data_IF_893783787851
#
_entry.id   IF_893783787851
#
_cell.length_a   1.000
_cell.length_b   1.000
_cell.length_c   1.000
_cell.angle_alpha   90.00
_cell.angle_beta   90.00
_cell.angle_gamma   90.00
#
_symmetry.space_group_name_H-M   'P 1'
#
loop_
_entity.id
_entity.type
_entity.pdbx_description
1 polymer ?
#
# COMPACT_ATOMS: atom_id res chain seq x y z
N UNK A 1 -1.03 19.11 20.48
CA UNK A 1 -1.90 19.62 21.57
C UNK A 1 -2.57 17.92 21.46
N UNK A 2 -3.77 18.48 20.97
CA UNK A 2 -5.11 17.20 21.21
C UNK A 2 -4.97 15.69 21.57
N UNK A 3 -4.02 15.35 20.30
CA UNK A 3 -3.69 13.90 19.98
C UNK A 3 -2.70 13.16 21.00
N UNK A 4 -1.56 13.95 21.43
CA UNK A 4 -1.11 14.48 22.54
C UNK A 4 -1.03 13.98 23.84
N UNK A 5 -2.19 15.18 23.97
CA UNK A 5 -3.09 14.99 25.22
C UNK A 5 -4.09 13.99 25.67
N UNK A 6 -4.52 13.25 24.73
CA UNK A 6 -5.39 12.07 24.94
C UNK A 6 -4.96 10.67 24.74
N UNK A 7 -4.38 10.67 23.53
CA UNK A 7 -3.40 9.40 22.58
C UNK A 7 -1.56 9.15 23.55
N UNK A 8 -1.16 10.08 23.08
CA UNK A 8 0.39 9.90 23.88
C UNK A 8 1.30 10.07 22.31
N UNK A 9 0.74 10.51 21.39
CA UNK A 9 1.15 10.08 19.83
C UNK A 9 1.11 11.02 19.58
N UNK A 10 2.81 10.92 19.10
CA UNK A 10 3.86 12.15 18.40
C UNK A 10 3.50 11.68 16.85
N UNK A 11 2.80 12.86 15.63
CA UNK A 11 3.41 12.23 14.27
C UNK A 11 4.10 13.00 14.19
N UNK A 12 4.73 14.48 14.43
CA UNK A 12 5.66 15.24 14.14
C UNK A 12 7.37 14.72 14.04
N UNK A 13 8.17 14.33 13.54
CA UNK A 13 9.50 13.97 13.66
C UNK A 13 9.63 12.86 13.70
N UNK A 14 8.69 11.96 13.27
CA UNK A 14 8.38 10.59 13.64
C UNK A 14 8.46 9.93 12.52
N UNK A 15 9.05 8.32 12.79
CA UNK A 15 8.10 7.36 11.42
C UNK A 15 6.87 7.01 11.76
N UNK A 16 6.28 6.92 12.46
CA UNK A 16 4.44 6.93 12.68
C UNK A 16 4.50 8.08 11.48
N UNK A 17 5.00 9.41 11.53
CA UNK A 17 4.36 10.15 10.64
C UNK A 17 4.52 10.47 9.32
N UNK A 18 5.75 9.87 8.80
CA UNK A 18 6.06 9.69 7.45
C UNK A 18 5.19 8.32 6.88
N UNK A 19 4.68 7.45 8.00
CA UNK A 19 3.44 6.32 7.63
C UNK A 19 2.32 7.08 7.57
N UNK A 20 1.94 7.39 7.99
CA UNK A 20 0.64 8.96 7.97
C UNK A 20 0.53 9.61 6.72
N UNK A 21 1.37 9.75 6.60
CA UNK A 21 1.99 10.97 5.07
C UNK A 21 1.60 10.13 4.28
N UNK A 22 2.61 9.13 3.79
CA UNK A 22 3.09 8.25 3.02
C UNK A 22 1.60 7.52 2.90
N UNK A 23 0.36 7.10 3.80
CA UNK A 23 -0.41 6.40 3.74
C UNK A 23 -1.80 6.82 3.28
N UNK A 24 -2.16 8.20 3.06
CA UNK A 24 -2.42 9.31 2.60
C UNK A 24 -2.33 9.64 1.30
N UNK A 25 -1.43 10.21 0.99
CA UNK A 25 -0.77 10.07 -0.56
C UNK A 25 -1.03 9.23 -0.87
N UNK A 26 -0.66 7.28 -0.10
CA UNK A 26 -1.08 6.38 -1.21
C UNK A 26 -2.95 6.04 -1.44
N UNK A 27 -3.38 6.64 -0.47
CA UNK A 27 -5.22 5.92 -0.33
C UNK A 27 -6.01 6.27 -1.32
N UNK A 28 -5.55 6.80 -2.51
CA UNK A 28 -6.68 7.24 -3.70
C UNK A 28 -6.76 5.98 -4.58
N UNK A 29 -5.05 5.41 -4.74
CA UNK A 29 -4.74 4.65 -4.99
C UNK A 29 -4.88 3.33 -4.36
N UNK A 30 -5.45 2.91 -3.39
CA UNK A 30 -5.69 1.61 -2.79
C UNK A 30 -6.95 1.39 -2.89
N UNK A 31 -8.01 2.79 -2.68
CA UNK A 31 -9.64 2.34 -2.92
C UNK A 31 -9.49 2.01 -4.09
N UNK A 32 -8.85 2.73 -5.45
CA UNK A 32 -9.86 3.01 -6.58
C UNK A 32 -9.95 1.60 -7.06
N UNK A 33 -9.24 0.45 -7.30
CA UNK A 33 -9.24 -1.14 -8.14
C UNK A 33 -9.94 -1.29 -6.74
N UNK A 34 -10.19 -1.19 -5.96
CA UNK A 34 -11.07 -1.91 -4.82
C UNK A 34 -12.30 -1.86 -4.99
N UNK A 35 -12.70 -0.53 -5.24
CA UNK A 35 -14.11 0.14 -5.81
C UNK A 35 -14.32 -0.50 -6.80
N UNK A 36 -13.30 -0.38 -8.03
CA UNK A 36 -13.81 -1.12 -9.35
C UNK A 36 -14.06 -2.85 -9.50
N UNK A 37 -13.16 -3.11 -8.57
CA UNK A 37 -13.20 -4.47 -8.44
C UNK A 37 -14.14 -5.57 -7.58
N UNK A 38 -14.95 -4.46 -6.56
CA UNK A 38 -16.57 -4.75 -5.50
C UNK A 38 -17.66 -4.29 -7.02
N UNK A 39 -17.44 -3.17 -7.63
CA UNK A 39 -18.67 -2.61 -8.68
C UNK A 39 -18.61 -3.88 -9.96
N UNK A 40 -17.02 -4.84 -10.17
CA UNK A 40 -17.09 -5.15 -11.57
C UNK A 40 -18.13 -6.90 -11.34
N UNK A 41 -18.23 -7.07 -9.91
CA UNK A 41 -19.16 -8.50 -9.01
C UNK A 41 -20.52 -8.72 -9.17
N UNK A 42 -21.19 -9.82 -10.06
CA UNK A 42 -22.32 -9.99 -10.33
C UNK A 42 -23.34 -10.40 -9.28
N UNK A 43 -24.12 -9.10 -8.75
CA UNK A 43 -25.09 -9.20 -7.70
C UNK A 43 -25.62 -10.12 -7.64
N UNK A 44 -25.77 -11.36 -8.70
CA UNK A 44 -26.83 -12.52 -8.68
C UNK A 44 -25.52 -13.66 -7.94
N UNK A 45 -24.60 -13.61 -8.10
CA UNK A 45 -24.10 -14.09 -7.13
C UNK A 45 -24.34 -14.27 -5.91
N UNK A 46 -24.50 -12.80 -4.89
CA UNK A 46 -24.86 -12.49 -3.82
C UNK A 46 -26.34 -13.07 -3.64
N UNK A 47 -26.92 -12.76 -4.31
CA UNK A 47 -28.16 -13.16 -4.22
C UNK A 47 -28.87 -14.41 -4.35
N UNK A 48 -28.19 -15.42 -5.36
CA UNK A 48 -27.91 -16.79 -5.14
C UNK A 48 -27.61 -17.36 -3.97
N UNK A 49 -26.42 -16.91 -3.12
CA UNK A 49 -26.14 -17.16 -1.92
C UNK A 49 -26.59 -16.89 -1.11
N UNK A 50 -27.62 -15.62 -1.34
CA UNK A 50 -28.55 -15.41 0.13
C UNK A 50 -29.87 -16.46 0.39
N UNK A 51 -30.57 -16.93 -1.21
CA UNK A 51 -31.28 -17.68 -1.73
C UNK A 51 -31.40 -18.75 -1.01
N UNK A 52 -29.54 -19.37 -0.62
CA UNK A 52 -29.08 -20.77 0.37
C UNK A 52 -29.20 -20.60 1.42
N UNK A 53 -30.05 -19.42 2.20
CA UNK A 53 -29.72 -19.35 3.47
C UNK A 53 -28.67 -18.33 3.79
N UNK A 54 -27.71 -18.29 3.32
CA UNK A 54 -26.55 -17.36 3.68
C UNK A 54 -26.74 -15.94 4.26
N UNK A 55 -26.44 -15.41 5.77
CA UNK A 55 -26.86 -14.19 5.90
C UNK A 55 -25.51 -13.22 5.57
N UNK A 56 -25.86 -11.91 5.40
CA UNK A 56 -25.13 -11.40 4.75
C UNK A 56 -23.78 -10.80 4.97
N UNK A 57 -23.29 -11.51 6.33
CA UNK A 57 -21.79 -11.38 6.79
C UNK A 57 -21.12 -12.61 5.81
N UNK A 58 -21.94 -13.64 5.64
CA UNK A 58 -21.40 -15.17 5.38
C UNK A 58 -21.11 -14.91 3.79
N UNK A 59 -22.15 -14.17 3.03
CA UNK A 59 -22.03 -13.71 1.37
C UNK A 59 -20.88 -12.89 1.39
N UNK A 60 -20.42 -11.48 2.52
CA UNK A 60 -19.04 -11.15 1.96
C UNK A 60 -17.97 -11.79 2.03
N UNK A 61 -18.02 -12.67 3.11
CA UNK A 61 -16.61 -13.28 3.63
C UNK A 61 -16.48 -14.83 2.29
N UNK A 62 -17.82 -15.26 1.66
CA UNK A 62 -17.68 -16.24 0.89
C UNK A 62 -17.49 -15.73 -1.04
N UNK A 63 -18.39 -14.95 -0.79
CA UNK A 63 -18.56 -14.43 -1.87
C UNK A 63 -17.74 -12.96 -2.52
N UNK A 64 -18.07 -12.13 -1.87
CA UNK A 64 -17.85 -10.69 -2.48
C UNK A 64 -16.31 -10.51 -1.87
N UNK A 65 -15.99 -10.45 -1.39
CA UNK A 65 -14.16 -10.58 -0.85
C UNK A 65 -13.55 -11.57 -1.46
N UNK A 66 -13.67 -12.35 -1.50
CA UNK A 66 -12.55 -13.37 -2.49
C UNK A 66 -12.59 -13.51 -3.92
N UNK A 67 -14.02 -12.63 -4.65
CA UNK A 67 -13.76 -12.19 -5.82
C UNK A 67 -13.34 -10.46 -5.97
N UNK A 68 -13.07 -9.54 -4.87
CA UNK A 68 -12.85 -8.36 -4.93
C UNK A 68 -10.91 -8.56 -4.67
N UNK A 69 -10.69 -9.87 -4.10
CA UNK A 69 -9.01 -10.12 -4.17
C UNK A 69 -8.18 -9.39 -5.03
N UNK A 70 -8.29 -9.92 -6.13
CA UNK A 70 -7.35 -9.28 -6.98
C UNK A 70 -7.23 -7.54 -7.18
N UNK A 71 -8.31 -6.88 -6.86
CA UNK A 71 -8.54 -5.43 -7.05
C UNK A 71 -7.70 -5.18 -5.54
N UNK A 72 -8.05 -5.84 -4.50
CA UNK A 72 -7.44 -5.37 -3.20
C UNK A 72 -6.12 -5.30 -3.00
N UNK A 73 -5.61 -6.18 -3.90
CA UNK A 73 -4.00 -7.17 -4.47
C UNK A 73 -3.50 -5.72 -4.75
N UNK A 74 -4.13 -5.33 -6.36
CA UNK A 74 -3.67 -3.99 -6.63
C UNK A 74 -3.87 -2.60 -6.27
N UNK A 75 -4.49 -2.82 -5.58
CA UNK A 75 -4.97 -1.38 -4.92
C UNK A 75 -3.47 -1.73 -3.54
N UNK A 76 -3.36 -2.23 -2.86
CA UNK A 76 -1.93 -2.36 -2.05
C UNK A 76 -0.95 -1.84 -2.52
N UNK A 77 -0.78 -2.79 -3.97
CA UNK A 77 0.52 -2.69 -5.05
C UNK A 77 0.57 -1.54 -4.98
N UNK A 78 -0.53 -1.16 -5.56
CA UNK A 78 -0.40 0.39 -6.08
C UNK A 78 -0.17 1.90 -5.19
N UNK A 79 -0.70 1.38 -4.00
CA UNK A 79 -0.62 2.12 -2.49
C UNK A 79 1.26 2.11 -1.98
N UNK A 80 1.39 0.87 -1.93
CA UNK A 80 2.67 0.86 -1.84
C UNK A 80 4.01 1.00 -2.73
N UNK A 81 3.55 0.90 -3.92
CA UNK A 81 4.72 1.84 -5.08
C UNK A 81 4.85 3.21 -4.68
N UNK A 82 3.29 3.91 -4.56
CA UNK A 82 3.09 5.43 -4.61
C UNK A 82 4.11 5.90 -3.16
N UNK A 83 3.68 4.90 -2.00
CA UNK A 83 4.67 5.07 -0.71
C UNK A 83 6.43 4.82 -1.11
N UNK A 84 6.61 4.07 -1.37
CA UNK A 84 8.37 4.03 -1.82
C UNK A 84 8.88 5.04 -2.44
N UNK A 85 7.56 6.08 -3.92
CA UNK A 85 8.31 7.44 -4.39
C UNK A 85 7.99 8.33 -2.85
N UNK A 86 7.55 8.27 -2.15
CA UNK A 86 7.00 9.58 -1.39
C UNK A 86 8.50 10.21 -0.68
N UNK A 87 8.41 11.20 -0.85
CA UNK A 87 9.43 12.45 -0.86
C UNK A 87 8.89 13.83 -0.15
N UNK A 88 8.06 14.10 -1.01
CA UNK A 88 8.05 16.12 -0.70
C UNK A 88 6.89 15.78 0.64
N UNK A 89 5.67 14.82 0.81
CA UNK A 89 5.30 15.15 2.36
C UNK A 89 6.24 14.39 3.34
N UNK A 90 6.84 13.76 3.22
CA UNK A 90 7.56 13.48 4.77
C UNK A 90 8.52 13.86 4.59
N UNK A 91 9.63 15.19 3.80
CA UNK A 91 10.29 15.90 4.21
C UNK A 91 10.05 17.52 4.30
N UNK A 92 8.60 17.60 4.30
CA UNK A 92 7.85 19.00 5.05
C UNK A 92 7.56 18.48 6.46
N UNK A 93 6.85 17.54 6.30
CA UNK A 93 6.25 16.44 7.96
C UNK A 93 6.90 16.52 9.03
N UNK A 94 7.82 15.71 8.18
CA UNK A 94 8.64 14.72 9.24
C UNK A 94 10.09 14.94 9.39
N UNK A 95 10.40 15.96 8.29
CA UNK A 95 11.62 15.74 8.55
C UNK A 95 12.87 15.14 7.70
N UNK A 96 14.09 14.94 7.58
CA UNK A 96 14.92 13.84 7.04
C UNK A 96 15.99 13.53 8.07
N UNK A 97 15.52 12.61 9.01
CA UNK A 97 17.16 12.24 10.11
C UNK A 97 17.13 11.01 9.85
N UNK A 98 18.44 11.08 9.68
CA UNK A 98 18.76 9.21 9.39
C UNK A 98 18.83 8.40 10.45
N UNK A 99 18.66 7.29 10.55
CA UNK A 99 18.31 6.34 11.27
C UNK A 99 16.88 6.57 12.23
N UNK A 100 16.36 7.70 11.92
CA UNK A 100 14.77 7.55 12.44
C UNK A 100 13.58 8.24 11.71
N UNK A 101 13.66 8.47 10.38
CA UNK A 101 12.79 9.15 9.46
C UNK A 101 13.03 9.44 8.03
N UNK A 102 14.08 9.34 7.81
CA UNK A 102 14.86 9.38 6.74
C UNK A 102 14.04 7.39 5.76
N UNK A 103 13.56 8.18 4.43
CA UNK A 103 13.12 7.38 3.73
C UNK A 103 13.91 6.85 2.27
N UNK A 104 14.28 6.09 1.52
CA UNK A 104 14.72 5.58 0.06
C UNK A 104 14.89 7.20 0.07
N UNK A 105 13.87 7.43 -0.74
CA UNK A 105 13.52 8.88 -1.58
C UNK A 105 14.79 9.77 -1.02
N UNK A 106 14.19 10.39 0.25
CA UNK A 106 15.24 11.15 1.08
C UNK A 106 16.83 11.09 1.04
N UNK A 107 17.04 9.85 1.49
CA UNK A 107 18.00 9.40 1.24
C UNK A 107 18.81 9.38 0.27
N UNK A 108 18.59 9.02 -0.83
CA UNK A 108 18.72 9.74 -2.27
C UNK A 108 19.02 10.98 -2.93
N UNK A 109 18.08 11.66 -2.75
CA UNK A 109 18.45 12.99 -2.52
C UNK A 109 19.38 13.81 -1.54
N UNK A 110 19.70 13.10 -0.37
CA UNK A 110 20.64 13.90 0.61
C UNK A 110 22.09 13.44 -0.25
N UNK A 111 21.95 12.09 -0.62
CA UNK A 111 23.62 11.96 -1.03
C UNK A 111 23.68 12.64 -2.51
N UNK A 112 22.67 12.86 -3.33
CA UNK A 112 22.90 13.45 -4.40
C UNK A 112 23.52 14.61 -4.30
N UNK A 113 23.34 15.40 -2.96
CA UNK A 113 24.06 16.58 -2.55
C UNK A 113 25.45 16.86 -2.05
N UNK A 114 25.85 15.54 -1.62
CA UNK A 114 27.03 15.40 -0.92
C UNK A 114 28.32 15.04 -1.89
N UNK A 115 29.42 15.97 -2.24
CA UNK A 115 30.39 15.29 -3.08
C UNK A 115 30.90 14.21 -3.03
N UNK A 116 31.24 12.99 -3.62
CA UNK A 116 31.49 11.85 -4.06
C UNK A 116 30.13 10.93 -3.82
N UNK A 117 28.73 11.51 -3.71
CA UNK A 117 27.65 10.92 -2.70
C UNK A 117 26.89 9.76 -4.18
N UNK A 118 27.48 10.17 -5.02
CA UNK A 118 26.66 9.58 -6.45
C UNK A 118 26.75 7.98 -6.56
N UNK A 119 28.05 6.93 -5.89
CA UNK A 119 27.69 5.54 -5.49
C UNK A 119 26.68 5.25 -4.89
N UNK A 120 26.85 6.08 -3.28
CA UNK A 120 25.63 5.74 -2.73
C UNK A 120 24.24 5.73 -2.66
N UNK A 121 24.11 7.19 -3.82
CA UNK A 121 22.92 7.12 -4.29
C UNK A 121 22.16 5.97 -5.18
N UNK A 122 23.56 5.79 -5.96
CA UNK A 122 23.02 4.44 -7.01
C UNK A 122 23.11 3.73 -6.49
N UNK A 123 23.61 2.68 -5.45
CA UNK A 123 23.17 1.87 -4.31
C UNK A 123 21.97 1.95 -4.16
N UNK A 124 21.62 2.78 -3.36
CA UNK A 124 20.03 2.93 -2.56
C UNK A 124 18.68 3.16 -4.40
N UNK A 125 19.14 3.61 -5.24
CA UNK A 125 17.98 3.21 -6.73
C UNK A 125 17.96 2.02 -6.99
N UNK A 126 19.17 1.27 -7.13
CA UNK A 126 18.87 -0.52 -7.38
C UNK A 126 18.18 -0.96 -5.89
N UNK A 127 18.64 -0.54 -5.11
CA UNK A 127 17.81 -1.17 -3.58
C UNK A 127 16.51 -1.00 -3.48
N UNK A 128 16.18 0.22 -4.16
CA UNK A 128 14.37 0.92 -4.18
C UNK A 128 13.82 0.28 -5.43
N UNK A 129 14.81 -0.06 -6.98
CA UNK A 129 13.96 -1.27 -8.25
C UNK A 129 13.80 -2.47 -7.63
N UNK A 130 15.11 -3.23 -6.97
CA UNK A 130 14.80 -4.79 -6.22
C UNK A 130 13.50 -4.22 -5.75
N UNK A 131 13.54 -3.58 -4.68
CA UNK A 131 12.17 -3.75 -3.55
C UNK A 131 10.54 -4.00 -4.36
N UNK A 132 11.03 -2.48 -5.06
CA UNK A 132 9.63 -2.31 -5.88
C UNK A 132 9.44 -3.66 -7.76
N UNK A 133 10.37 -4.04 -7.53
CA UNK A 133 10.01 -5.67 -8.68
C UNK A 133 9.41 -6.47 -7.56
N UNK A 134 10.41 -6.89 -6.68
CA UNK A 134 9.74 -7.93 -5.54
C UNK A 134 8.62 -7.40 -5.28
N UNK A 135 8.14 -6.53 -4.78
CA UNK A 135 6.80 -6.43 -4.16
C UNK A 135 5.70 -6.55 -5.45
N UNK A 136 6.13 -6.48 -6.92
CA UNK A 136 5.45 -6.00 -7.79
C UNK A 136 5.07 -7.47 -8.22
N UNK A 137 6.28 -8.59 -8.12
CA UNK A 137 6.02 -10.11 -8.40
C UNK A 137 5.52 -11.08 -6.80
N UNK A 138 5.81 -9.94 -6.11
CA UNK A 138 4.79 -11.15 -4.56
C UNK A 138 3.59 -10.70 -4.88
N UNK A 139 2.93 -9.77 -5.32
CA UNK A 139 1.51 -9.81 -5.43
C UNK A 139 1.20 -10.22 -6.60
N UNK A 140 1.83 -10.11 -7.95
CA UNK A 140 1.02 -10.87 -8.68
C UNK A 140 1.08 -12.69 -8.67
N UNK A 141 1.92 -12.73 -7.77
CA UNK A 141 1.98 -13.98 -7.81
C UNK A 141 1.13 -14.50 -6.08
N UNK A 142 0.90 -13.42 -5.27
CA UNK A 142 -0.55 -13.36 -4.86
C UNK A 142 -1.85 -13.86 -5.25
N UNK A 143 -1.79 -12.58 -6.47
CA UNK A 143 -3.32 -12.21 -7.16
C UNK A 143 -3.41 -13.06 -7.75
N UNK A 144 -2.37 -14.35 -8.45
CA UNK A 144 -2.94 -15.36 -9.51
C UNK A 144 -3.12 -16.60 -8.02
N UNK A 145 -2.69 -16.58 -7.46
CA UNK A 145 -2.42 -18.20 -6.33
C UNK A 145 -4.35 -17.85 -5.57
N UNK A 146 -4.86 -16.43 -5.42
CA UNK A 146 -6.37 -16.46 -5.45
C UNK A 146 -7.42 -16.76 -6.27
N UNK A 147 -6.90 -15.91 -7.20
CA UNK A 147 -8.03 -16.22 -9.08
C UNK A 147 -7.70 -18.23 -8.95
N UNK A 148 -6.51 -18.38 -9.05
CA UNK A 148 -6.70 -20.24 -9.17
C UNK A 148 -7.50 -21.21 -8.54
N UNK A 149 -7.76 -20.46 -6.77
CA UNK A 149 -8.76 -21.03 -5.94
C UNK A 149 -9.93 -20.99 -6.20
N UNK A 150 -10.42 -19.87 -6.93
CA UNK A 150 -12.02 -19.72 -7.43
C UNK A 150 -12.36 -20.05 -8.68
N UNK A 151 -11.61 -20.28 -9.70
CA UNK A 151 -12.30 -20.76 -11.13
C UNK A 151 -11.80 -22.65 -10.65
N UNK A 152 -11.68 -23.20 -9.84
CA UNK A 152 -11.03 -24.51 -9.84
C UNK A 152 -11.60 -25.21 -11.03
N UNK A 153 -10.50 -26.25 -11.41
CA UNK A 153 -10.49 -26.99 -11.80
C UNK A 153 -9.54 -28.15 -11.01
#
# INVERSE_FOLDING_TARGET
>A
AFLYDHFGVVFAFRWTGAALASGVMGFPLLVRPIRLALEAIDRRLEDAAATLGANPALVFFTVTLPLALPGIVAGVLLCFARALGEFGATITFVSNIPGETQTISAAIYTFLQIPDGDAAAGRLVVVAIALSLAALIAAEWLGRRASARFHGE
#
